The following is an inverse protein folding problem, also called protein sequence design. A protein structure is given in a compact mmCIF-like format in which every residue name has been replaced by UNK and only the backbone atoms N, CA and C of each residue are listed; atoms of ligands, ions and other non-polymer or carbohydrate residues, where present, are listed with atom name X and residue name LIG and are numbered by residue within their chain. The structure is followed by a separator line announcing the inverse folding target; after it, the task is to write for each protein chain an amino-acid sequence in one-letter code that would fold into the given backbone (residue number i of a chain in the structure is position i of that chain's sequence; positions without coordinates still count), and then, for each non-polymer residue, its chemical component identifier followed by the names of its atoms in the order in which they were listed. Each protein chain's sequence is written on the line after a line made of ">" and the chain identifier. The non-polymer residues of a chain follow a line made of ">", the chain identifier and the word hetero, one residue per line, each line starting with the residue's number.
data_IF_986507559597
#
_entry.id   IF_986507559597
#
_cell.length_a   1.000
_cell.length_b   1.000
_cell.length_c   1.000
_cell.angle_alpha   90.00
_cell.angle_beta   90.00
_cell.angle_gamma   90.00
#
_symmetry.space_group_name_H-M   'P 1'
#
loop_
_entity.id
_entity.type
_entity.pdbx_description
1 polymer ?
#
# COMPACT_ATOMS: atom_id res chain seq x y z
N UNK A 1 -13.36 -5.92 -16.55
CA UNK A 1 -13.99 -5.94 -15.23
C UNK A 1 -12.91 -6.21 -14.39
N UNK A 2 -12.89 -5.23 -12.97
CA UNK A 2 -11.86 -5.71 -12.21
C UNK A 2 -12.28 -6.81 -11.44
N UNK A 3 -10.94 -8.07 -11.29
CA UNK A 3 -11.21 -8.86 -10.05
C UNK A 3 -10.98 -8.81 -8.90
N UNK A 4 -12.01 -8.36 -7.91
CA UNK A 4 -11.99 -8.08 -6.59
C UNK A 4 -11.60 -9.41 -5.85
N UNK A 5 -11.76 -10.66 -6.41
CA UNK A 5 -11.21 -12.02 -5.19
C UNK A 5 -10.11 -12.13 -5.40
N UNK A 6 -9.50 -11.56 -7.00
CA UNK A 6 -7.78 -12.11 -7.34
C UNK A 6 -7.11 -11.88 -6.34
N UNK A 7 -6.60 -13.28 -6.04
CA UNK A 7 -5.55 -13.47 -4.86
C UNK A 7 -3.99 -13.99 -5.28
N UNK A 8 -2.90 -13.23 -5.54
CA UNK A 8 -1.38 -13.85 -6.12
C UNK A 8 -1.88 -15.16 -4.79
N UNK A 9 -1.16 -16.00 -6.06
CA UNK A 9 -0.63 -17.47 -5.00
C UNK A 9 0.50 -17.41 -4.29
N UNK A 10 1.63 -16.38 -4.39
CA UNK A 10 2.39 -16.35 -3.67
C UNK A 10 3.08 -14.86 -3.80
N UNK A 11 3.49 -14.51 -2.69
CA UNK A 11 4.47 -12.94 -2.82
C UNK A 11 5.58 -13.08 -2.97
N UNK A 12 6.22 -14.09 -3.05
CA UNK A 12 7.51 -14.95 -2.56
C UNK A 12 8.16 -15.36 -4.34
N UNK A 13 9.08 -14.98 -4.97
CA UNK A 13 9.71 -15.70 -5.75
C UNK A 13 11.29 -16.48 -5.82
N UNK A 14 11.31 -16.43 -4.22
CA UNK A 14 12.59 -17.00 -3.78
C UNK A 14 13.61 -15.87 -3.76
N UNK A 15 13.56 -14.32 -3.89
CA UNK A 15 14.70 -14.04 -3.73
C UNK A 15 14.85 -13.25 -2.53
N UNK A 16 14.27 -13.46 -1.57
CA UNK A 16 14.60 -13.18 -0.16
C UNK A 16 12.88 -12.84 0.56
N UNK A 17 13.10 -12.74 1.84
CA UNK A 17 12.02 -12.97 3.09
C UNK A 17 10.64 -11.64 2.88
N UNK A 18 11.52 -10.69 2.20
CA UNK A 18 10.60 -9.37 1.88
C UNK A 18 9.90 -9.61 0.68
N UNK A 19 8.61 -8.98 0.44
CA UNK A 19 8.45 -8.65 -1.59
C UNK A 19 7.36 -7.45 -1.41
N UNK A 20 8.29 -6.27 -2.40
CA UNK A 20 7.31 -5.09 -2.61
C UNK A 20 5.86 -4.99 -3.52
N UNK A 21 4.38 -5.06 -2.41
CA UNK A 21 3.07 -5.46 -2.85
C UNK A 21 2.97 -4.14 -3.72
N UNK A 22 3.17 -2.95 -3.69
CA UNK A 22 2.77 -1.66 -3.78
C UNK A 22 3.59 -0.50 -3.88
N UNK A 23 4.03 0.24 -5.00
CA UNK A 23 4.62 1.64 -4.75
C UNK A 23 2.44 2.46 -4.72
N UNK A 24 3.26 3.78 -3.99
CA UNK A 24 1.99 4.54 -4.13
C UNK A 24 2.27 5.68 -3.85
N UNK A 25 1.97 6.74 -5.02
CA UNK A 25 2.66 7.85 -5.24
C UNK A 25 0.94 8.90 -4.62
N UNK A 26 1.48 9.95 -3.90
CA UNK A 26 0.51 10.76 -3.75
C UNK A 26 0.95 12.45 -4.75
N UNK A 27 -0.20 12.48 -5.37
CA UNK A 27 0.68 13.79 -6.11
C UNK A 27 0.08 15.25 -5.27
N UNK A 28 -1.01 14.59 -4.98
CA UNK A 28 -2.10 16.05 -3.87
C UNK A 28 -1.49 16.43 -2.75
N UNK A 29 -0.75 15.28 -2.66
CA UNK A 29 0.42 15.68 -0.90
C UNK A 29 1.25 16.70 -1.38
N UNK A 30 1.23 17.74 -0.05
CA UNK A 30 2.23 18.73 0.15
C UNK A 30 3.98 18.28 -0.73
N UNK A 31 4.37 17.02 -0.63
CA UNK A 31 5.80 16.80 -1.32
C UNK A 31 5.78 15.68 -2.23
N UNK A 32 4.64 15.38 -2.50
CA UNK A 32 4.98 14.31 -3.58
C UNK A 32 5.13 12.80 -3.02
N UNK A 33 4.22 12.60 -1.85
CA UNK A 33 4.39 11.07 -1.05
C UNK A 33 4.68 10.12 -1.58
N UNK A 34 5.96 9.43 -1.28
CA UNK A 34 6.10 8.10 -2.21
C UNK A 34 5.70 7.14 -0.67
N UNK A 35 5.03 6.00 -0.93
CA UNK A 35 4.71 5.05 -0.06
C UNK A 35 5.02 3.85 -0.78
N UNK A 36 5.83 2.88 -0.15
CA UNK A 36 6.09 1.52 -0.16
C UNK A 36 5.34 0.28 0.31
N UNK A 37 4.56 -0.43 0.33
CA UNK A 37 3.60 -1.41 0.89
C UNK A 37 4.63 -2.90 0.65
N UNK A 38 5.17 -2.91 1.75
CA UNK A 38 5.87 -4.47 1.97
C UNK A 38 5.17 -5.38 2.60
N UNK A 39 5.63 -6.70 2.30
CA UNK A 39 5.20 -7.88 2.72
C UNK A 39 6.38 -8.48 3.40
N UNK A 40 6.40 -8.93 4.64
CA UNK A 40 7.24 -9.87 4.97
C UNK A 40 6.61 -11.47 5.27
N UNK A 41 7.28 -12.50 5.94
CA UNK A 41 6.90 -13.69 6.35
C UNK A 41 7.73 -13.94 7.57
N UNK A 42 6.99 -13.85 9.02
CA UNK A 42 7.10 -14.33 10.21
C UNK A 42 6.42 -15.79 10.84
N UNK A 43 7.45 -16.63 11.12
CA UNK A 43 6.22 -17.66 11.41
C UNK A 43 5.03 -18.33 10.99
N UNK A 44 5.40 -18.20 9.44
CA UNK A 44 3.91 -18.55 8.45
C UNK A 44 3.17 -17.74 8.32
N UNK A 45 2.92 -16.69 9.11
CA UNK A 45 1.97 -15.68 9.10
C UNK A 45 2.62 -14.15 7.94
N UNK A 46 1.67 -13.78 7.19
CA UNK A 46 2.28 -12.98 6.12
C UNK A 46 2.07 -11.09 7.11
N UNK A 47 3.19 -10.78 7.24
CA UNK A 47 3.25 -9.35 8.20
C UNK A 47 3.47 -8.11 7.10
N UNK A 48 2.35 -7.31 7.21
CA UNK A 48 2.67 -6.32 6.14
C UNK A 48 2.99 -4.60 6.80
N UNK A 49 3.79 -4.34 6.04
CA UNK A 49 4.40 -2.68 6.47
C UNK A 49 4.37 -1.98 5.29
N UNK A 50 3.97 -0.52 5.73
CA UNK A 50 3.83 0.40 4.55
C UNK A 50 4.81 1.52 5.12
N UNK A 51 5.84 2.26 4.26
CA UNK A 51 7.15 3.13 5.23
C UNK A 51 6.91 4.32 3.81
N UNK A 52 7.16 5.31 4.07
CA UNK A 52 7.28 6.55 3.39
C UNK A 52 8.89 6.25 3.19
N UNK A 53 9.35 8.10 2.18
CA UNK A 53 10.64 8.17 1.79
C UNK A 53 11.10 8.23 2.77
N UNK A 54 10.99 8.44 4.30
CA UNK A 54 11.64 9.35 4.87
C UNK A 54 12.00 8.47 6.32
N UNK A 55 11.53 6.83 5.66
CA UNK A 55 11.55 5.53 6.76
C UNK A 55 10.52 5.61 7.81
N UNK A 56 9.55 6.50 7.62
CA UNK A 56 8.22 6.24 8.74
C UNK A 56 7.31 5.64 8.35
N UNK A 57 7.27 4.41 9.67
CA UNK A 57 6.40 3.58 9.42
C UNK A 57 4.68 4.08 9.43
N UNK A 58 3.91 3.99 8.30
CA UNK A 58 2.48 4.18 8.74
C UNK A 58 1.54 2.90 9.22
N UNK A 59 0.45 3.64 9.73
CA UNK A 59 -0.41 2.84 10.78
C UNK A 59 -1.30 2.00 9.90
N UNK A 60 -1.40 0.46 9.92
CA UNK A 60 -2.17 -0.70 8.58
C UNK A 60 -2.96 -0.68 9.84
N UNK A 61 -4.06 -0.75 9.61
CA UNK A 61 -5.50 -1.52 10.33
C UNK A 61 -5.47 -3.23 9.89
N UNK A 62 -4.90 -3.38 8.88
CA UNK A 62 -4.66 -4.80 8.66
C UNK A 62 -3.11 -5.23 8.49
N UNK A 63 -2.71 -5.36 9.92
CA UNK A 63 -1.08 -5.65 9.20
C UNK A 63 -0.49 -7.12 9.01
N UNK A 64 -1.72 -7.92 9.51
CA UNK A 64 -1.31 -9.45 9.24
C UNK A 64 -2.65 -10.46 8.47
N UNK A 65 -1.80 -11.57 8.28
CA UNK A 65 -3.34 -12.63 7.36
C UNK A 65 -2.29 -13.79 7.36
N UNK A 66 -3.05 -14.84 7.11
CA UNK A 66 -2.74 -16.69 7.14
C UNK A 66 -2.66 -16.39 5.39
N UNK A 67 -2.46 -15.92 4.63
CA UNK A 67 -2.38 -15.85 3.00
C UNK A 67 -2.74 -14.61 2.79
N UNK A 68 -1.33 -14.44 0.78
CA UNK A 68 -1.97 -13.49 0.80
C UNK A 68 -3.08 -13.15 0.06
N UNK A 69 -3.37 -11.30 0.54
CA UNK A 69 -4.14 -10.27 0.58
C UNK A 69 -5.21 -10.96 -0.87
N UNK A 70 -6.36 -10.95 -1.24
CA UNK A 70 -7.00 -10.25 -2.03
C UNK A 70 -6.93 -9.11 -3.04
N UNK A 71 -7.17 -8.64 -3.73
CA UNK A 71 -7.39 -7.41 -4.35
C UNK A 71 -8.04 -6.41 -3.87
N UNK A 72 -9.02 -7.01 -3.28
CA UNK A 72 -10.20 -6.38 -2.58
C UNK A 72 -9.81 -5.99 -0.94
N UNK A 73 -9.05 -7.18 0.12
CA UNK A 73 -8.37 -6.64 1.17
C UNK A 73 -7.31 -5.61 0.53
N UNK A 74 -6.22 -5.74 -0.28
CA UNK A 74 -5.22 -4.76 -0.46
C UNK A 74 -5.57 -3.20 -0.70
N UNK A 75 -6.94 -3.01 -1.53
CA UNK A 75 -7.41 -1.80 -1.66
C UNK A 75 -7.32 -1.47 -0.46
N UNK A 76 -8.47 -2.14 0.90
CA UNK A 76 -8.77 -1.93 2.39
C UNK A 76 -7.82 -1.77 2.84
N UNK A 77 -6.25 -2.23 2.96
CA UNK A 77 -5.20 -1.66 3.30
C UNK A 77 -4.85 -0.91 2.95
N UNK A 78 -4.43 0.05 1.80
CA UNK A 78 -4.08 1.21 1.27
C UNK A 78 -5.37 2.34 1.11
N UNK A 79 -6.60 2.39 1.41
CA UNK A 79 -7.51 3.14 1.71
C UNK A 79 -7.91 3.31 3.41
N UNK A 80 -7.43 2.37 4.20
CA UNK A 80 -7.09 2.59 5.77
C UNK A 80 -5.99 3.01 6.59
N UNK A 81 -5.02 3.44 5.47
CA UNK A 81 -3.99 3.67 6.02
C UNK A 81 -3.89 4.86 6.36
N UNK A 82 -2.74 4.95 7.85
CA UNK A 82 -2.95 6.25 8.26
C UNK A 82 -1.69 6.59 8.96
N UNK A 83 -1.68 7.65 8.88
CA UNK A 83 0.30 8.28 9.35
C UNK A 83 0.27 7.94 10.92
N UNK A 84 1.07 7.26 11.45
CA UNK A 84 1.61 7.59 12.91
C UNK A 84 1.53 8.64 13.22
N UNK A 85 0.48 9.26 14.27
CA UNK A 85 0.48 10.51 15.12
C UNK A 85 1.58 11.18 15.95
N UNK A 86 2.30 10.22 16.04
CA UNK A 86 3.04 10.35 17.39
C UNK A 86 4.74 9.62 17.65
N UNK A 87 5.86 10.24 16.60
CA UNK A 87 7.20 9.68 16.67
C UNK A 87 8.14 11.24 16.31
N UNK A 88 8.07 11.58 17.42
CA UNK A 88 9.25 12.61 16.95
C UNK A 88 10.21 12.79 16.61
N UNK A 89 10.70 13.18 15.39
CA UNK A 89 11.90 13.66 14.93
C UNK A 89 12.20 14.46 13.82
N UNK A 90 11.51 15.93 14.27
CA UNK A 90 11.31 16.46 12.40
C UNK A 90 10.29 16.87 11.87
N UNK A 91 9.05 17.60 12.55
CA UNK A 91 8.08 18.43 11.86
C UNK A 91 7.58 17.94 10.13
N UNK A 92 7.39 16.63 10.08
CA UNK A 92 6.61 16.09 9.15
C UNK A 92 5.19 15.87 9.34
N UNK A 93 4.23 16.45 9.17
CA UNK A 93 2.70 16.06 9.17
C UNK A 93 2.65 15.37 7.69
N UNK A 94 2.66 14.35 7.91
CA UNK A 94 2.13 13.18 6.50
C UNK A 94 1.01 13.16 6.34
N UNK A 95 0.31 14.42 5.87
CA UNK A 95 -0.85 14.64 5.02
C UNK A 95 -0.52 13.99 4.15
N UNK A 96 -1.27 12.44 4.15
CA UNK A 96 -1.87 11.35 3.06
C UNK A 96 -3.52 12.16 2.03
N UNK A 97 -3.16 13.43 1.32
CA UNK A 97 -3.96 13.51 0.38
C UNK A 97 -3.85 12.87 -0.68
N UNK A 98 -5.52 13.30 -1.16
CA UNK A 98 -5.65 12.73 -2.01
C UNK A 98 -6.00 11.21 -2.28
N UNK A 99 -5.96 10.80 -3.71
CA UNK A 99 -6.02 9.26 -3.99
C UNK A 99 -4.79 8.64 -4.10
N UNK A 100 -4.03 8.00 -4.06
CA UNK A 100 -2.78 7.57 -4.19
C UNK A 100 -2.40 6.73 -6.07
N UNK A 101 -1.78 7.13 -6.70
CA UNK A 101 -1.39 6.63 -8.16
C UNK A 101 -0.41 5.15 -7.40
N UNK A 102 -0.95 3.83 -8.02
CA UNK A 102 -0.51 2.67 -7.66
C UNK A 102 0.00 1.88 -8.62
N UNK A 103 1.40 0.89 -8.62
CA UNK A 103 1.74 0.32 -9.00
C UNK A 103 2.37 -1.12 -8.59
N UNK A 104 2.02 -1.99 -9.27
CA UNK A 104 1.74 -3.22 -8.38
C UNK A 104 2.29 -4.39 -9.39
N UNK A 105 3.07 -5.42 -9.38
CA UNK A 105 3.53 -6.39 -9.87
C UNK A 105 3.11 -8.00 -9.59
N UNK A 106 1.93 -7.59 -8.41
CA UNK A 106 1.49 -8.73 -8.01
C UNK A 106 -0.05 -8.86 -8.21
N UNK A 107 -0.48 -7.84 -8.20
CA UNK A 107 -1.76 -6.65 -8.21
C UNK A 107 -2.59 -6.02 -9.37
N UNK A 108 -2.87 -6.97 -10.67
CA UNK A 108 -3.02 -6.66 -12.08
C UNK A 108 -3.73 -5.31 -12.27
N UNK A 109 -4.87 -5.83 -11.70
CA UNK A 109 -5.97 -4.42 -11.57
C UNK A 109 -5.70 -3.40 -10.64
N UNK A 110 -5.25 -3.45 -9.45
CA UNK A 110 -4.89 -2.55 -8.76
C UNK A 110 -4.69 -1.20 -9.02
N UNK A 111 -3.96 -0.69 -9.78
CA UNK A 111 -3.56 0.53 -10.73
C UNK A 111 -4.59 0.78 -11.46
N UNK A 112 -5.11 0.13 -12.02
CA UNK A 112 -6.78 0.08 -12.86
C UNK A 112 -7.52 0.65 -12.19
N UNK A 113 -7.94 0.35 -10.69
CA UNK A 113 -9.03 0.14 -10.35
C UNK A 113 -8.61 1.98 -9.10
N UNK A 114 -7.53 2.23 -9.13
CA UNK A 114 -7.13 3.47 -8.34
C UNK A 114 -6.84 4.72 -9.54
N UNK A 115 -6.62 4.07 -10.41
CA UNK A 115 -6.69 5.16 -11.92
C UNK A 115 -8.37 5.42 -12.10
N UNK A 116 -9.04 4.51 -12.37
CA UNK A 116 -10.64 4.67 -12.25
C UNK A 116 -11.05 5.46 -11.11
N UNK A 117 -10.84 5.43 -9.43
CA UNK A 117 -10.86 5.79 -8.42
C UNK A 117 -10.42 7.72 -8.72
N UNK A 118 -9.64 8.10 -9.02
CA UNK A 118 -8.58 9.15 -9.16
C UNK A 118 -10.08 10.17 -10.35
N UNK A 119 -10.07 9.09 -11.89
CA UNK A 119 -10.77 10.31 -12.86
C UNK A 119 -11.94 10.31 -11.81
N UNK A 120 -13.02 9.43 -11.55
CA UNK A 120 -14.20 9.84 -10.68
C UNK A 120 -14.34 11.00 -9.39
N UNK A 121 -13.08 11.38 -9.19
CA UNK A 121 -12.80 12.23 -8.46
C UNK A 121 -12.24 13.63 -9.15
N UNK A 122 -11.80 13.40 -10.35
CA UNK A 122 -11.78 14.78 -11.03
C UNK A 122 -9.72 15.13 -11.00
N UNK A 123 -9.33 14.11 -10.44
CA UNK A 123 -7.72 13.76 -10.09
C UNK A 123 -7.41 13.23 -11.52
N UNK A 124 -6.15 13.75 -12.24
CA UNK A 124 -5.12 13.18 -13.21
C UNK A 124 -3.85 12.25 -12.53
#
# INVERSE_FOLDING_TARGET
>A
MIDFNFRPETYFDGTGPTALLAKLTYPESRWGEEINVYCNVIDGEYHFEAIDFYGNDLMLRHEKSQKPLSLQEMIVLIETMEAKASSSQGNVELTLCGIPEVQSHHYPDLEKYFTEKRKNFGLN
#
